data_IF_590770004028
#
_entry.id   IF_590770004028
#
_cell.length_a   1.000
_cell.length_b   1.000
_cell.length_c   1.000
_cell.angle_alpha   90.00
_cell.angle_beta   90.00
_cell.angle_gamma   90.00
#
_symmetry.space_group_name_H-M   'P 1'
#
loop_
_entity.id
_entity.type
_entity.pdbx_description
1 polymer ?
#
# COMPACT_ATOMS: atom_id res chain seq x y z
N UNK A 1 7.64 -22.94 -8.11
CA UNK A 1 7.58 -23.57 -7.12
C UNK A 1 8.05 -23.34 -6.29
N UNK A 2 7.60 -23.21 -4.69
CA UNK A 2 8.88 -22.87 -3.73
C UNK A 2 9.81 -24.32 -3.15
N UNK A 3 10.68 -23.90 -2.72
CA UNK A 3 11.63 -24.77 -2.40
C UNK A 3 11.97 -25.45 -0.81
N UNK A 4 10.95 -24.84 -0.25
CA UNK A 4 10.59 -25.09 1.22
C UNK A 4 9.12 -25.47 1.59
N UNK A 5 8.66 -26.07 2.79
CA UNK A 5 7.44 -26.63 2.82
C UNK A 5 6.38 -25.27 2.90
N UNK A 6 5.27 -26.09 2.84
CA UNK A 6 3.65 -25.24 2.71
C UNK A 6 3.91 -24.40 4.30
N UNK A 7 4.25 -25.62 5.59
CA UNK A 7 3.91 -24.32 6.19
C UNK A 7 5.47 -23.19 6.50
N UNK A 8 6.23 -23.36 6.25
CA UNK A 8 7.34 -22.18 6.12
C UNK A 8 7.30 -21.25 5.48
N UNK A 9 6.75 -21.35 3.98
CA UNK A 9 6.01 -20.34 3.18
C UNK A 9 5.05 -19.64 3.99
N UNK A 10 4.03 -19.97 4.75
CA UNK A 10 2.82 -19.28 5.64
C UNK A 10 3.77 -18.44 6.56
N UNK A 11 4.63 -19.16 7.41
CA UNK A 11 5.34 -18.53 8.55
C UNK A 11 6.51 -17.57 7.83
N UNK A 12 6.59 -17.81 6.78
CA UNK A 12 7.74 -16.09 6.58
C UNK A 12 6.22 -15.38 5.75
N UNK A 13 5.31 -15.32 4.85
CA UNK A 13 4.10 -14.59 4.70
C UNK A 13 3.81 -13.93 5.98
N UNK A 14 3.28 -14.56 6.84
CA UNK A 14 2.66 -13.96 8.45
C UNK A 14 3.32 -12.98 9.20
N UNK A 15 4.67 -12.44 8.73
CA UNK A 15 5.56 -10.99 8.87
C UNK A 15 4.95 -10.36 8.06
N UNK A 16 4.57 -10.20 6.76
CA UNK A 16 4.97 -9.28 5.76
C UNK A 16 4.03 -8.96 6.16
N UNK A 17 3.56 -7.82 6.08
CA UNK A 17 2.24 -6.38 6.52
C UNK A 17 1.72 -6.33 5.16
N UNK A 18 2.19 -6.56 4.07
CA UNK A 18 1.54 -6.62 2.93
C UNK A 18 0.95 -7.87 1.79
N UNK A 19 1.29 -9.00 2.11
CA UNK A 19 0.90 -10.26 1.81
C UNK A 19 -0.14 -10.94 2.83
N UNK A 20 -0.97 -10.24 3.93
CA UNK A 20 -1.69 -10.77 4.12
C UNK A 20 -3.35 -9.80 4.88
N UNK A 21 -3.37 -8.79 3.94
CA UNK A 21 -4.12 -7.39 3.89
C UNK A 21 -4.42 -6.63 2.99
N UNK A 22 -4.57 -6.91 1.95
CA UNK A 22 -5.14 -6.27 0.55
C UNK A 22 -4.40 -5.36 -0.01
N UNK A 23 -3.41 -4.79 0.43
CA UNK A 23 -2.73 -4.00 -0.55
C UNK A 23 -2.46 -4.22 -1.97
N UNK A 24 -2.99 -5.60 -2.49
CA UNK A 24 -2.64 -5.99 -3.97
C UNK A 24 -3.83 -5.96 -4.70
N UNK A 25 -5.00 -6.11 -3.42
CA UNK A 25 -6.26 -6.38 -4.27
C UNK A 25 -6.75 -5.09 -5.15
N UNK A 26 -7.03 -5.56 -6.44
CA UNK A 26 -7.63 -4.61 -7.23
C UNK A 26 -8.97 -3.80 -6.69
N UNK A 27 -9.12 -2.44 -6.34
CA UNK A 27 -9.85 -1.83 -5.85
C UNK A 27 -11.19 -0.97 -7.17
N UNK A 28 -10.71 -1.30 -8.49
CA UNK A 28 -11.34 -1.12 -9.62
C UNK A 28 -12.79 -1.83 -9.48
N UNK A 29 -13.24 -1.07 -9.87
CA UNK A 29 -15.17 -1.46 -10.21
C UNK A 29 -15.37 -0.84 -11.72
N UNK A 30 -16.45 -1.94 -12.46
CA UNK A 30 -17.10 -1.01 -13.50
C UNK A 30 -18.66 -0.61 -12.85
N UNK A 31 -18.50 -0.11 -13.55
CA UNK A 31 -20.55 0.76 -13.30
C UNK A 31 -21.61 0.21 -14.35
N UNK A 32 -22.85 0.44 -14.26
CA UNK A 32 -23.91 0.11 -14.87
C UNK A 32 -23.44 -0.03 -16.70
N UNK A 33 -22.78 0.89 -17.08
CA UNK A 33 -22.17 0.77 -18.23
C UNK A 33 -21.00 0.21 -19.14
N UNK A 34 -21.14 -0.50 -18.19
CA UNK A 34 -19.47 -1.35 -18.15
C UNK A 34 -17.99 -0.29 -18.34
N UNK A 35 -18.22 0.53 -17.42
CA UNK A 35 -16.93 1.54 -17.71
C UNK A 35 -16.18 1.34 -16.64
N UNK A 36 -14.79 1.20 -16.69
CA UNK A 36 -13.83 1.20 -15.74
C UNK A 36 -13.68 2.43 -14.87
N UNK A 37 -14.02 2.53 -13.50
CA UNK A 37 -13.29 3.19 -12.41
C UNK A 37 -12.31 2.86 -11.95
N UNK A 38 -11.26 3.56 -12.05
CA UNK A 38 -9.88 3.25 -11.47
C UNK A 38 -9.91 4.05 -9.91
N UNK A 39 -9.59 2.92 -8.91
CA UNK A 39 -9.50 3.79 -7.80
C UNK A 39 -8.42 3.76 -7.14
N UNK A 40 -7.91 2.39 -7.39
CA UNK A 40 -6.25 2.44 -6.95
C UNK A 40 -5.34 3.52 -7.75
N UNK A 41 -5.50 3.66 -8.64
CA UNK A 41 -4.58 4.58 -9.27
C UNK A 41 -3.72 4.09 -10.47
N UNK A 42 -3.77 2.91 -10.27
CA UNK A 42 -3.00 1.95 -11.19
C UNK A 42 -3.50 2.52 -13.00
N UNK A 43 -2.74 3.53 -13.55
CA UNK A 43 -3.27 4.18 -14.81
C UNK A 43 -1.82 3.69 -16.28
N UNK A 44 -2.50 3.08 -17.29
CA UNK A 44 -1.14 3.47 -18.43
C UNK A 44 -1.18 4.47 -19.14
N UNK A 45 -2.28 5.36 -18.62
CA UNK A 45 -2.40 6.97 -19.17
C UNK A 45 -1.07 8.02 -18.75
N UNK A 46 -0.77 8.56 -18.97
CA UNK A 46 0.33 9.15 -18.69
C UNK A 46 -0.11 10.58 -18.05
N UNK A 47 -1.29 10.56 -18.71
CA UNK A 47 -1.98 11.98 -18.30
C UNK A 47 -2.43 11.94 -16.83
N UNK A 48 -2.97 10.48 -16.43
CA UNK A 48 -3.78 10.69 -14.96
C UNK A 48 -2.75 9.44 -14.09
N UNK A 49 -1.93 9.40 -14.41
CA UNK A 49 -0.32 8.56 -13.07
C UNK A 49 -0.08 9.87 -11.67
N UNK A 50 -0.49 9.13 -10.79
CA UNK A 50 0.17 9.76 -9.64
C UNK A 50 1.49 9.85 -9.59
N UNK A 51 1.72 11.53 -9.34
CA UNK A 51 2.97 11.63 -8.75
C UNK A 51 3.42 11.69 -7.19
N UNK A 52 4.24 10.78 -6.78
CA UNK A 52 4.16 10.64 -5.40
C UNK A 52 5.81 11.38 -5.23
N UNK A 53 5.61 12.68 -4.46
CA UNK A 53 7.37 13.14 -4.37
C UNK A 53 8.52 12.53 -3.71
N UNK A 54 9.01 12.43 -3.76
CA UNK A 54 10.92 11.02 -3.13
C UNK A 54 10.67 11.63 -1.42
N UNK A 55 10.43 12.67 -1.15
CA UNK A 55 10.86 13.95 -0.03
C UNK A 55 9.42 12.56 1.01
N UNK A 56 8.29 12.20 0.35
CA UNK A 56 7.29 11.46 1.20
C UNK A 56 7.61 10.53 1.55
N UNK A 57 8.36 9.73 1.03
CA UNK A 57 9.43 8.71 1.53
C UNK A 57 10.62 8.72 1.95
N UNK A 58 11.08 9.52 1.61
CA UNK A 58 13.14 9.76 1.98
C UNK A 58 13.26 10.85 2.83
N UNK A 59 12.06 11.84 3.16
CA UNK A 59 12.30 12.39 4.52
C UNK A 59 13.25 11.79 5.51
N UNK A 60 13.93 12.65 6.26
CA UNK A 60 14.22 12.01 7.37
C UNK A 60 13.50 12.09 8.48
N UNK A 61 13.70 10.90 9.59
CA UNK A 61 12.33 10.78 10.51
C UNK A 61 12.43 12.25 11.58
N UNK A 62 11.14 12.67 11.27
CA UNK A 62 10.85 13.22 12.67
C UNK A 62 10.99 12.71 13.77
N UNK A 63 11.73 12.94 14.73
CA UNK A 63 11.40 12.76 15.68
C UNK A 63 10.52 13.25 16.46
N UNK A 64 9.32 12.55 16.69
CA UNK A 64 8.12 12.58 17.67
C UNK A 64 8.55 13.80 19.38
N UNK A 65 8.80 14.51 19.32
CA UNK A 65 8.46 15.08 20.51
C UNK A 65 7.65 14.90 21.30
N UNK A 66 7.23 14.09 22.20
CA UNK A 66 6.41 13.80 23.27
C UNK A 66 6.00 14.74 24.38
N UNK A 67 6.35 15.79 24.16
CA UNK A 67 6.25 16.86 25.21
C UNK A 67 5.39 18.19 25.64
N UNK A 68 3.85 17.70 24.87
CA UNK A 68 2.99 18.82 25.21
C UNK A 68 1.53 18.79 24.97
N UNK A 69 1.56 17.52 25.64
CA UNK A 69 -0.18 17.82 26.42
C UNK A 69 -0.16 16.76 27.87
N UNK A 70 0.26 17.46 28.61
CA UNK A 70 0.27 17.49 29.88
C UNK A 70 -0.10 19.16 30.70
N UNK A 71 -0.21 19.73 30.08
CA UNK A 71 -0.57 21.43 30.97
C UNK A 71 -1.87 21.81 29.89
N UNK A 72 -2.84 21.59 30.07
CA UNK A 72 -4.19 21.84 29.68
C UNK A 72 -5.05 21.61 30.29
#
# INVERSE_FOLDING_TARGET
>A
MFLISKEEVLKLFKEIPFLNGGLFDCLDKEDENGKVIYVDGFTRNQNKRAIIPDYMFFKEEIKKNEEVVRSL
#
